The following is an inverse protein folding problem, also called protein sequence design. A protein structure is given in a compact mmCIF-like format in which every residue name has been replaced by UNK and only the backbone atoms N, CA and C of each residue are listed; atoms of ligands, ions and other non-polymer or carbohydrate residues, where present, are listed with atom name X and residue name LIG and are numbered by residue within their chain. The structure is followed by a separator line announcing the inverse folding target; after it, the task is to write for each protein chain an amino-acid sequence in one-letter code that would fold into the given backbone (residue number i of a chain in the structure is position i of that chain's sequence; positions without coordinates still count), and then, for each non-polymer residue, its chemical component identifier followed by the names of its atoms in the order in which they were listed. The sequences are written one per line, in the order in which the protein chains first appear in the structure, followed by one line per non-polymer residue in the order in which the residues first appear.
data_IF_273293728579
#
_entry.id   IF_273293728579
#
_cell.length_a   1.000
_cell.length_b   1.000
_cell.length_c   1.000
_cell.angle_alpha   90.00
_cell.angle_beta   90.00
_cell.angle_gamma   90.00
#
_symmetry.space_group_name_H-M   'P 1'
#
loop_
_entity.id
_entity.type
_entity.pdbx_description
1 polymer ?
#
# COMPACT_ATOMS: atom_id res chain seq x y z
N UNK A 1 -43.44 -7.43 14.44
CA UNK A 1 -43.26 -8.54 13.74
C UNK A 1 -43.24 -10.09 14.17
N UNK A 2 -43.62 -10.68 14.73
CA UNK A 2 -43.92 -12.04 15.68
C UNK A 2 -44.20 -13.32 14.71
N UNK A 3 -43.30 -13.94 14.34
CA UNK A 3 -43.13 -14.87 13.34
C UNK A 3 -41.98 -15.33 12.54
N UNK A 4 -41.24 -14.03 12.53
CA UNK A 4 -40.09 -14.61 11.35
C UNK A 4 -38.46 -15.02 12.03
N UNK A 5 -37.59 -15.90 11.35
CA UNK A 5 -36.35 -16.42 12.17
C UNK A 5 -35.82 -14.93 12.20
N UNK A 6 -35.13 -15.31 13.36
CA UNK A 6 -34.26 -13.93 13.79
C UNK A 6 -32.81 -14.46 14.22
N UNK A 7 -32.31 -13.66 13.03
CA UNK A 7 -30.58 -13.46 12.86
C UNK A 7 -29.76 -12.60 13.69
N UNK A 8 -29.11 -13.03 13.99
CA UNK A 8 -28.08 -11.98 14.83
C UNK A 8 -26.95 -11.78 13.71
N UNK A 9 -27.07 -10.21 13.33
CA UNK A 9 -26.36 -9.42 12.62
C UNK A 9 -25.00 -9.04 13.05
N UNK A 10 -23.54 -9.59 12.96
CA UNK A 10 -22.80 -9.46 13.73
C UNK A 10 -21.74 -8.26 12.48
N UNK A 11 -20.63 -8.30 12.84
CA UNK A 11 -19.79 -7.25 12.10
C UNK A 11 -19.29 -7.91 10.65
N UNK A 12 -18.99 -9.16 10.88
CA UNK A 12 -18.96 -10.53 9.54
C UNK A 12 -19.94 -9.99 8.62
N UNK A 13 -21.63 -9.55 8.81
CA UNK A 13 -22.69 -9.56 8.24
C UNK A 13 -22.34 -7.92 7.74
N UNK A 14 -21.27 -6.98 7.89
CA UNK A 14 -21.81 -5.82 7.77
C UNK A 14 -20.18 -4.99 7.07
N UNK A 15 -20.43 -4.57 5.83
CA UNK A 15 -19.84 -4.10 5.07
C UNK A 15 -19.62 -2.09 5.42
N UNK A 16 -18.83 -1.51 5.40
CA UNK A 16 -18.21 -0.30 5.49
C UNK A 16 -17.86 0.02 4.70
N UNK A 17 -18.18 1.28 4.68
CA UNK A 17 -18.23 2.57 3.55
C UNK A 17 -16.62 3.16 2.99
N UNK A 18 -16.01 2.39 3.62
CA UNK A 18 -14.31 2.70 2.86
C UNK A 18 -13.89 1.34 2.52
N UNK A 19 -14.90 0.18 2.49
CA UNK A 19 -14.36 -0.74 2.13
C UNK A 19 -14.45 -0.60 0.07
N UNK A 20 -13.87 -1.74 -0.15
CA UNK A 20 -13.69 -1.95 -1.42
C UNK A 20 -14.07 -3.29 -1.33
N UNK A 21 -14.98 -4.20 -2.76
CA UNK A 21 -15.15 -4.72 -2.38
C UNK A 21 -14.74 -5.63 -3.52
N UNK A 22 -14.23 -7.06 -3.38
CA UNK A 22 -13.20 -7.66 -4.28
C UNK A 22 -13.53 -8.95 -4.56
N UNK A 23 -12.99 -9.63 -5.18
CA UNK A 23 -13.28 -11.29 -5.76
C UNK A 23 -14.89 -11.31 -6.11
N UNK A 24 -15.88 -10.51 -5.81
CA UNK A 24 -16.96 -11.16 -6.19
C UNK A 24 -17.89 -10.09 -7.50
N UNK A 25 -18.66 -10.57 -7.95
CA UNK A 25 -19.32 -9.75 -9.24
C UNK A 25 -20.42 -9.43 -9.04
N UNK A 26 -21.54 -9.37 -7.76
CA UNK A 26 -22.13 -8.94 -7.40
C UNK A 26 -22.37 -8.93 -5.86
N UNK A 27 -22.76 -7.96 -5.11
CA UNK A 27 -23.23 -7.95 -3.81
C UNK A 27 -25.16 -7.30 -3.63
N UNK A 28 -25.94 -7.77 -3.22
CA UNK A 28 -27.17 -7.12 -2.78
C UNK A 28 -26.76 -7.38 -0.74
N UNK A 29 -27.10 -6.12 -0.70
CA UNK A 29 -26.98 -5.82 0.82
C UNK A 29 -28.26 -4.27 1.02
N UNK A 30 -28.35 -4.10 2.76
CA UNK A 30 -29.59 -3.36 3.08
C UNK A 30 -28.24 -2.00 3.44
N UNK A 31 -28.66 -0.64 3.10
CA UNK A 31 -28.30 0.27 3.88
C UNK A 31 -29.11 0.15 4.92
N UNK A 32 -27.96 -0.03 6.32
CA UNK A 32 -28.08 0.32 7.55
C UNK A 32 -28.03 2.00 8.01
N UNK A 33 -26.48 2.83 7.95
CA UNK A 33 -26.27 3.48 7.67
C UNK A 33 -25.88 4.50 6.42
N UNK A 34 -26.16 6.04 6.60
CA UNK A 34 -26.11 6.83 5.74
C UNK A 34 -25.60 8.13 5.97
N UNK A 35 -24.26 8.99 5.73
CA UNK A 35 -24.33 10.17 4.93
C UNK A 35 -23.33 9.93 6.41
N UNK A 36 -23.49 11.10 7.57
CA UNK A 36 -22.63 11.34 8.90
C UNK A 36 -22.94 10.27 9.71
N UNK A 37 -23.67 9.12 9.71
CA UNK A 37 -23.85 8.19 10.85
C UNK A 37 -22.93 6.61 9.91
N UNK A 38 -22.21 7.07 8.73
CA UNK A 38 -21.33 5.93 8.50
C UNK A 38 -20.57 5.61 9.51
N UNK A 39 -19.65 4.60 10.30
CA UNK A 39 -18.39 4.83 10.87
C UNK A 39 -17.34 5.14 10.20
N UNK A 40 -17.07 5.35 9.43
CA UNK A 40 -15.64 6.27 8.88
C UNK A 40 -16.18 8.03 8.62
N UNK A 41 -17.63 8.33 8.54
CA UNK A 41 -17.84 9.73 8.68
C UNK A 41 -17.67 10.01 10.67
N UNK A 42 -18.01 8.90 11.07
CA UNK A 42 -18.22 9.56 12.72
C UNK A 42 -16.63 9.58 12.72
N UNK A 43 -15.56 9.07 12.31
CA UNK A 43 -14.30 9.14 12.75
C UNK A 43 -13.69 10.31 12.04
N UNK A 44 -14.57 11.30 11.07
CA UNK A 44 -13.94 12.71 10.30
C UNK A 44 -14.57 13.34 11.72
N UNK A 45 -13.84 14.21 12.43
CA UNK A 45 -14.29 15.51 12.58
C UNK A 45 -15.23 16.06 12.21
N UNK A 46 -16.15 16.57 12.12
CA UNK A 46 -17.56 17.33 11.99
C UNK A 46 -17.37 18.80 11.66
N UNK A 47 -16.74 19.45 11.78
CA UNK A 47 -15.80 21.20 11.74
C UNK A 47 -14.10 20.23 11.27
N UNK A 48 -14.12 20.84 9.93
CA UNK A 48 -12.78 21.23 9.41
C UNK A 48 -12.18 22.45 10.34
N UNK A 49 -11.27 22.12 10.89
CA UNK A 49 -10.69 23.41 11.65
C UNK A 49 -9.96 24.23 10.61
N UNK A 50 -10.47 25.70 10.62
CA UNK A 50 -9.81 26.92 9.96
C UNK A 50 -8.26 26.52 10.45
N UNK A 51 -6.89 26.40 9.74
CA UNK A 51 -5.72 26.29 9.59
C UNK A 51 -5.33 27.35 9.71
N UNK A 52 -4.84 28.17 10.20
CA UNK A 52 -3.42 29.52 10.47
C UNK A 52 -2.42 29.27 10.68
N UNK A 53 -1.29 29.52 9.54
CA UNK A 53 0.02 29.43 9.63
C UNK A 53 0.54 30.03 10.80
N UNK A 54 1.38 29.78 11.20
CA UNK A 54 2.08 30.66 12.45
C UNK A 54 2.88 31.62 12.24
N UNK A 55 3.30 31.72 11.17
CA UNK A 55 3.94 33.02 10.34
C UNK A 55 2.61 34.02 10.90
N UNK A 56 1.61 33.83 10.36
CA UNK A 56 0.40 34.89 10.55
C UNK A 56 0.19 35.17 11.98
N UNK A 57 0.05 34.13 12.92
CA UNK A 57 0.11 34.25 14.09
C UNK A 57 0.91 35.17 15.01
N UNK A 58 2.66 34.87 14.00
CA UNK A 58 3.45 35.90 14.56
C UNK A 58 3.60 37.30 14.40
N UNK A 59 2.89 37.73 12.30
CA UNK A 59 2.60 38.94 11.89
C UNK A 59 1.54 39.79 12.87
N UNK A 60 0.68 39.06 13.55
CA UNK A 60 -0.53 39.48 14.33
C UNK A 60 0.18 39.87 15.53
N UNK A 61 0.71 39.36 16.21
CA UNK A 61 1.67 39.76 17.74
C UNK A 61 2.12 41.06 17.12
N UNK A 62 3.39 41.32 15.98
CA UNK A 62 4.13 42.49 15.54
C UNK A 62 3.22 44.17 15.80
N UNK A 63 2.13 43.58 14.89
CA UNK A 63 1.47 44.10 15.01
C UNK A 63 0.45 44.77 15.78
N UNK A 64 0.12 43.76 16.79
CA UNK A 64 -0.04 44.20 18.18
C UNK A 64 0.54 45.12 18.70
N UNK A 65 1.63 45.02 19.10
CA UNK A 65 2.91 45.62 19.22
C UNK A 65 3.29 46.89 18.79
N UNK A 66 3.56 47.05 17.39
CA UNK A 66 3.18 48.65 16.63
C UNK A 66 2.21 49.28 16.85
N UNK A 67 0.68 48.75 17.10
CA UNK A 67 -0.03 49.74 17.33
C UNK A 67 -0.61 50.02 18.48
N UNK A 68 0.69 49.12 19.69
CA UNK A 68 0.54 49.76 20.82
C UNK A 68 1.71 50.79 20.83
N UNK A 69 2.53 50.58 20.40
CA UNK A 69 3.93 51.56 20.24
C UNK A 69 3.00 52.87 19.73
N UNK A 70 2.43 53.23 18.57
CA UNK A 70 1.95 53.95 18.19
C UNK A 70 0.97 54.70 19.26
N UNK A 71 0.28 54.32 19.82
CA UNK A 71 -1.29 55.02 20.42
C UNK A 71 0.02 55.49 21.99
N UNK A 72 1.36 55.05 22.28
CA UNK A 72 2.10 55.30 23.00
C UNK A 72 2.77 56.83 22.66
N UNK A 73 3.27 56.74 21.50
CA UNK A 73 3.96 58.05 21.18
C UNK A 73 2.66 58.71 20.69
N UNK A 74 1.34 58.56 20.05
CA UNK A 74 0.36 59.66 19.89
C UNK A 74 0.28 60.44 21.33
N UNK A 75 0.21 59.77 22.38
CA UNK A 75 -0.17 59.61 23.95
C UNK A 75 0.69 61.01 24.30
N UNK A 76 1.92 60.59 24.13
CA UNK A 76 3.34 61.22 24.84
C UNK A 76 3.53 62.35 23.36
N UNK A 77 3.32 62.69 22.45
CA UNK A 77 3.52 64.09 21.75
C UNK A 77 1.86 64.81 21.69
N UNK A 78 1.16 64.43 22.58
CA UNK A 78 -0.50 65.13 22.65
C UNK A 78 0.42 65.88 24.14
N UNK A 79 0.64 65.01 25.08
CA UNK A 79 1.16 65.45 26.42
C UNK A 79 2.20 66.60 26.26
N UNK A 80 3.35 66.40 25.20
CA UNK A 80 4.33 67.22 25.16
C UNK A 80 4.04 68.60 24.38
N UNK A 81 2.51 68.37 23.00
CA UNK A 81 2.37 69.67 23.02
C UNK A 81 1.48 70.46 23.88
N UNK A 82 0.60 69.50 24.71
CA UNK A 82 -0.23 70.44 25.68
C UNK A 82 0.49 71.51 26.41
N UNK A 83 1.50 70.84 27.39
CA UNK A 83 2.96 71.60 28.07
C UNK A 83 3.22 72.38 26.89
N UNK A 84 3.98 72.60 26.07
CA UNK A 84 4.74 73.02 24.85
C UNK A 84 3.61 74.74 24.61
N UNK A 85 2.56 74.28 24.63
CA UNK A 85 1.48 75.16 24.26
C UNK A 85 1.54 76.17 25.02
N UNK A 86 1.15 76.16 26.51
CA UNK A 86 1.14 76.60 27.65
C UNK A 86 2.28 78.00 27.91
N UNK A 87 3.47 77.63 27.14
CA UNK A 87 4.26 78.71 26.93
C UNK A 87 4.50 79.33 25.88
N UNK A 88 3.64 79.25 24.97
CA UNK A 88 3.51 79.17 23.49
C UNK A 88 2.58 80.78 23.12
N UNK A 89 2.42 81.74 24.06
CA UNK A 89 1.80 82.97 24.04
C UNK A 89 2.20 83.72 22.66
N UNK A 90 3.18 84.20 22.84
CA UNK A 90 3.94 85.01 21.43
C UNK A 90 4.02 84.40 20.07
N UNK A 91 4.15 83.08 19.98
CA UNK A 91 3.71 82.44 18.10
C UNK A 91 2.66 82.79 17.40
N UNK A 92 1.30 82.43 18.70
CA UNK A 92 0.11 81.76 18.32
C UNK A 92 -0.62 83.45 17.97
N UNK A 93 0.06 84.42 18.83
CA UNK A 93 -0.21 86.23 18.14
C UNK A 93 0.18 86.30 16.52
N UNK A 94 0.99 85.48 16.57
CA UNK A 94 1.78 86.10 15.00
C UNK A 94 0.82 85.69 13.47
N UNK A 95 0.61 83.78 14.25
CA UNK A 95 -0.49 83.41 13.02
C UNK A 95 -2.00 83.80 13.05
N UNK A 96 -2.41 84.70 14.29
CA UNK A 96 -3.74 85.29 13.43
C UNK A 96 -4.95 84.04 13.64
N UNK A 97 -4.97 82.97 14.75
CA UNK A 97 -5.80 82.04 15.08
C UNK A 97 -6.01 82.26 16.53
N UNK A 98 -7.45 83.11 16.59
CA UNK A 98 -8.23 82.93 17.43
C UNK A 98 -8.48 82.05 18.00
N UNK A 99 -8.37 81.88 19.69
CA UNK A 99 -7.57 80.22 20.45
C UNK A 99 -8.89 79.92 20.90
N UNK A 100 -10.08 79.04 20.36
CA UNK A 100 -10.62 78.02 20.15
C UNK A 100 -10.27 76.82 21.03
N UNK A 101 -10.77 76.65 22.50
CA UNK A 101 -10.02 75.65 23.08
C UNK A 101 -9.47 74.61 22.24
N UNK A 102 -8.18 74.02 22.27
CA UNK A 102 -8.02 73.01 21.60
C UNK A 102 -8.00 72.01 22.18
N UNK A 103 -9.08 71.38 22.09
CA UNK A 103 -9.46 69.73 22.94
C UNK A 103 -8.23 68.76 22.26
N UNK A 104 -7.85 68.35 23.31
CA UNK A 104 -6.82 67.18 24.30
C UNK A 104 -7.47 65.96 23.38
N UNK A 105 -8.56 65.45 22.77
CA UNK A 105 -9.12 64.45 21.61
C UNK A 105 -8.95 64.92 20.60
N UNK A 106 -9.05 66.28 19.86
CA UNK A 106 -8.52 66.50 18.14
C UNK A 106 -7.39 67.04 18.39
N UNK A 107 -6.09 66.68 18.91
CA UNK A 107 -4.91 66.83 18.84
C UNK A 107 -4.27 65.31 18.98
N UNK A 108 -4.88 64.01 19.81
CA UNK A 108 -4.54 63.12 19.77
C UNK A 108 -5.14 62.44 18.67
N UNK A 109 -6.10 62.90 18.32
CA UNK A 109 -6.48 62.16 16.99
C UNK A 109 -5.44 62.30 15.57
N UNK A 110 -5.49 63.67 15.99
CA UNK A 110 -3.82 64.52 14.57
C UNK A 110 -2.97 63.82 14.67
N UNK A 111 -2.79 63.36 15.63
CA UNK A 111 -0.92 62.50 16.01
C UNK A 111 -1.35 61.01 15.44
N UNK A 112 -2.41 60.55 16.07
CA UNK A 112 -2.97 59.20 16.04
C UNK A 112 -2.79 59.22 14.05
N UNK A 113 -3.47 59.67 13.28
CA UNK A 113 -3.61 59.99 12.10
C UNK A 113 -2.52 60.32 11.03
N UNK A 114 -1.27 61.24 12.00
CA UNK A 114 -0.13 61.33 11.30
C UNK A 114 0.57 59.61 11.12
N UNK A 115 0.29 59.28 12.29
CA UNK A 115 1.64 57.89 12.08
C UNK A 115 0.52 56.74 12.21
N UNK A 116 -0.51 56.68 11.02
CA UNK A 116 -1.21 55.98 10.38
C UNK A 116 -0.65 55.03 9.43
N UNK A 117 0.13 55.50 8.88
CA UNK A 117 1.07 54.56 7.78
C UNK A 117 2.36 53.58 8.35
N UNK A 118 2.30 53.77 9.96
CA UNK A 118 3.42 52.68 10.35
C UNK A 118 2.56 51.26 10.69
N UNK A 119 1.50 51.33 10.40
CA UNK A 119 0.57 49.97 10.16
C UNK A 119 0.38 49.69 8.53
N UNK A 120 1.11 49.53 8.20
CA UNK A 120 1.28 48.95 6.35
C UNK A 120 -0.18 48.21 6.17
N UNK A 121 -1.21 48.44 5.87
CA UNK A 121 -2.81 48.04 5.22
C UNK A 121 -2.11 47.14 4.10
N UNK A 122 -1.24 47.71 3.43
CA UNK A 122 -1.25 46.26 2.59
C UNK A 122 -0.23 44.72 2.90
N UNK A 123 0.11 44.79 4.14
CA UNK A 123 0.88 43.44 4.40
C UNK A 123 0.14 42.19 4.14
N UNK A 124 -1.17 42.69 4.66
CA UNK A 124 -1.64 41.14 4.42
C UNK A 124 -2.19 40.42 2.90
N UNK A 125 -2.36 41.60 2.20
CA UNK A 125 -2.66 41.37 0.95
C UNK A 125 -1.37 40.95 -0.18
N UNK A 126 -0.49 41.88 0.85
CA UNK A 126 0.93 40.87 -0.49
C UNK A 126 1.72 39.96 0.32
N UNK A 127 1.31 39.21 1.61
CA UNK A 127 1.47 37.99 1.99
C UNK A 127 0.26 36.99 1.50
N UNK A 128 -0.71 36.93 0.97
CA UNK A 128 -1.68 36.18 0.43
C UNK A 128 -1.39 36.37 -1.08
N UNK A 129 -0.92 37.17 -1.61
CA UNK A 129 -0.54 36.88 -2.69
C UNK A 129 0.65 36.26 -3.43
N UNK A 130 1.47 36.95 -2.20
CA UNK A 130 3.08 35.69 -2.51
C UNK A 130 2.93 34.32 -1.73
N UNK A 131 1.57 33.93 -0.94
CA UNK A 131 1.14 32.40 -0.55
C UNK A 131 0.64 32.16 -2.20
N UNK A 132 -0.55 32.72 -2.92
CA UNK A 132 -0.62 32.31 -4.20
C UNK A 132 -0.03 32.20 -4.88
N UNK A 133 1.35 32.95 -5.22
CA UNK A 133 2.49 32.44 -6.07
C UNK A 133 3.03 30.77 -6.21
N UNK A 134 3.48 31.37 -4.54
CA UNK A 134 3.61 29.82 -4.36
C UNK A 134 3.38 28.80 -4.74
N UNK A 135 1.85 29.02 -4.33
CA UNK A 135 0.78 27.64 -4.55
C UNK A 135 1.07 27.44 -6.18
N UNK A 136 0.85 28.77 -6.64
CA UNK A 136 0.96 28.30 -8.38
C UNK A 136 2.63 27.62 -8.75
N UNK A 137 3.25 28.34 -8.06
CA UNK A 137 4.38 27.81 -8.43
C UNK A 137 4.67 25.99 -8.17
N UNK A 138 4.16 25.61 -6.85
CA UNK A 138 4.57 24.06 -6.51
C UNK A 138 3.69 23.64 -7.69
N UNK A 139 2.37 23.79 -8.01
CA UNK A 139 1.30 22.85 -9.16
C UNK A 139 2.31 23.14 -10.45
N UNK A 140 3.05 23.48 -10.50
CA UNK A 140 3.83 23.82 -12.07
C UNK A 140 5.01 23.05 -12.06
N UNK A 141 5.89 22.40 -10.67
CA UNK A 141 6.80 22.09 -10.39
C UNK A 141 6.89 20.88 -11.40
N UNK A 142 8.14 20.32 -12.51
CA UNK A 142 7.82 18.81 -12.75
C UNK A 142 8.48 17.97 -11.94
N UNK A 143 9.25 17.94 -10.77
CA UNK A 143 9.77 16.88 -10.20
C UNK A 143 8.22 16.55 -9.23
N UNK A 144 7.21 17.17 -9.08
CA UNK A 144 6.54 17.17 -8.00
C UNK A 144 4.96 16.20 -9.00
N UNK A 145 5.66 15.83 -10.18
CA UNK A 145 4.51 14.96 -10.92
C UNK A 145 5.09 13.69 -10.98
N UNK A 146 3.97 12.69 -10.71
CA UNK A 146 4.06 11.48 -10.89
C UNK A 146 3.28 10.96 -12.17
N UNK A 147 3.33 10.59 -13.17
CA UNK A 147 2.98 10.48 -14.46
C UNK A 147 2.23 11.39 -14.50
N UNK A 148 0.33 11.08 -14.36
CA UNK A 148 -0.41 12.13 -14.93
C UNK A 148 -0.64 13.46 -14.14
N UNK A 149 -0.42 12.88 -12.63
CA UNK A 149 -0.80 13.49 -11.39
C UNK A 149 0.13 14.54 -11.05
N UNK A 150 -0.63 15.87 -10.95
CA UNK A 150 0.48 16.64 -10.58
C UNK A 150 0.32 17.01 -8.79
N UNK A 151 1.07 16.93 -8.75
CA UNK A 151 1.06 17.74 -7.17
C UNK A 151 -0.48 19.36 -7.02
N UNK A 152 -1.14 18.90 -5.98
CA UNK A 152 -2.44 19.93 -5.89
C UNK A 152 -2.45 20.93 -4.63
N UNK A 153 -2.09 21.79 -4.90
CA UNK A 153 -2.25 22.58 -3.46
C UNK A 153 -3.69 23.22 -2.93
N UNK A 154 -4.05 22.27 -2.29
CA UNK A 154 -5.70 22.49 -1.75
C UNK A 154 -5.95 23.85 -0.85
N UNK A 155 -4.95 24.36 0.40
CA UNK A 155 -5.05 25.43 1.05
C UNK A 155 -3.57 26.29 0.91
N UNK A 156 -3.16 27.45 -0.23
CA UNK A 156 -2.41 27.95 -0.02
C UNK A 156 -2.20 28.87 1.16
N UNK A 157 -2.69 28.83 2.20
CA UNK A 157 -2.74 29.75 3.63
C UNK A 157 -0.77 28.78 4.12
N UNK A 158 -0.82 27.71 4.06
CA UNK A 158 0.18 26.99 4.30
C UNK A 158 1.02 26.55 4.18
N UNK A 159 1.66 27.31 2.98
CA UNK A 159 2.60 26.85 2.24
C UNK A 159 3.66 27.41 2.88
N UNK A 160 3.83 28.19 3.83
CA UNK A 160 4.98 28.48 4.44
C UNK A 160 5.37 27.58 5.96
N UNK A 161 4.49 27.07 6.01
CA UNK A 161 4.72 25.75 7.26
C UNK A 161 5.08 24.93 7.00
N UNK A 162 5.52 24.48 5.54
CA UNK A 162 6.38 23.13 5.03
C UNK A 162 7.57 23.73 5.49
N UNK A 163 8.32 24.49 5.31
CA UNK A 163 9.57 24.92 5.72
C UNK A 163 9.97 24.83 7.23
N UNK A 164 8.99 24.47 7.81
CA UNK A 164 8.90 24.26 9.27
C UNK A 164 8.79 22.88 10.14
N UNK A 165 8.27 22.24 8.89
CA UNK A 165 7.76 20.59 9.33
C UNK A 165 9.19 19.83 10.18
N UNK A 166 8.74 19.73 11.60
CA UNK A 166 9.70 18.95 12.33
C UNK A 166 9.36 17.09 12.29
N UNK A 167 8.19 16.89 12.21
CA UNK A 167 7.78 15.67 12.38
C UNK A 167 6.47 15.17 11.09
N UNK A 168 6.91 13.84 10.46
CA UNK A 168 6.29 13.61 9.41
C UNK A 168 5.85 12.13 9.93
N UNK A 169 4.20 12.47 10.21
CA UNK A 169 3.67 10.99 10.31
C UNK A 169 3.54 10.51 8.98
N UNK A 170 3.88 9.67 8.91
CA UNK A 170 3.14 8.64 7.62
C UNK A 170 2.90 7.19 7.80
N UNK A 171 1.57 7.35 7.25
CA UNK A 171 0.65 6.02 7.16
C UNK A 171 1.82 4.76 6.45
N UNK A 172 1.89 3.85 6.94
CA UNK A 172 2.57 2.44 5.89
C UNK A 172 1.69 2.10 4.91
N UNK A 173 0.38 1.93 5.11
CA UNK A 173 -0.20 1.12 3.48
C UNK A 173 -0.62 2.50 2.81
N UNK A 174 -0.15 2.17 1.53
CA UNK A 174 -0.82 3.00 0.35
C UNK A 174 0.16 4.71 0.68
N UNK A 175 0.89 4.86 1.36
CA UNK A 175 2.12 6.02 1.51
C UNK A 175 3.48 5.16 1.49
N UNK A 176 3.68 4.53 2.33
CA UNK A 176 4.65 4.20 2.49
C UNK A 176 5.17 2.94 1.70
N UNK A 177 4.32 1.79 1.41
CA UNK A 177 3.89 0.68 0.40
C UNK A 177 3.28 0.57 -0.89
N UNK A 178 3.33 0.36 -1.71
CA UNK A 178 2.32 0.24 -3.33
C UNK A 178 1.46 -0.62 -3.05
N UNK A 179 1.76 -1.32 -1.89
CA UNK A 179 0.27 -2.43 -1.74
C UNK A 179 0.43 -3.57 -2.78
N UNK A 180 2.04 -4.47 -2.78
CA UNK A 180 2.06 -4.86 -4.42
C UNK A 180 3.38 -5.44 -3.64
N UNK A 181 3.04 -6.88 -3.32
CA UNK A 181 3.68 -8.03 -2.96
C UNK A 181 4.36 -9.26 -4.25
N UNK A 182 6.01 -8.86 -4.32
CA UNK A 182 6.64 -9.49 -5.26
C UNK A 182 7.56 -10.70 -4.15
N UNK A 183 7.55 -11.50 -4.85
CA UNK A 183 8.39 -12.86 -4.47
C UNK A 183 9.71 -12.27 -4.95
N UNK A 184 10.63 -12.37 -4.24
CA UNK A 184 12.25 -12.28 -3.76
C UNK A 184 12.89 -13.35 -3.87
N UNK A 185 13.09 -14.26 -2.73
CA UNK A 185 14.18 -14.69 -2.57
C UNK A 185 13.52 -15.88 -2.04
N UNK A 186 14.14 -16.79 -2.29
CA UNK A 186 13.42 -18.18 -1.27
C UNK A 186 15.14 -18.87 -0.99
N UNK A 187 14.82 -20.05 0.61
CA UNK A 187 16.55 -20.86 0.73
C UNK A 187 15.38 -22.74 0.43
N UNK A 188 15.96 -23.02 -0.39
CA UNK A 188 15.76 -24.22 -0.59
C UNK A 188 16.44 -25.71 -0.19
N UNK A 189 16.56 -26.57 0.44
CA UNK A 189 17.59 -27.48 1.06
C UNK A 189 19.14 -26.50 1.27
N UNK A 190 18.87 -25.34 1.68
CA UNK A 190 19.43 -24.59 2.08
C UNK A 190 20.92 -23.84 1.52
N UNK A 191 20.43 -23.92 0.21
CA UNK A 191 20.59 -23.15 -1.11
C UNK A 191 20.02 -21.84 -0.75
N UNK A 192 20.42 -20.75 -1.34
CA UNK A 192 19.73 -19.70 -1.39
C UNK A 192 19.70 -19.14 -2.93
N UNK A 193 18.15 -19.15 -3.02
CA UNK A 193 18.02 -18.71 -4.57
C UNK A 193 17.14 -17.28 -4.71
N UNK A 194 17.39 -16.45 -5.44
CA UNK A 194 17.11 -14.97 -5.55
C UNK A 194 18.02 -14.49 -4.82
N UNK A 195 19.59 -13.96 -5.42
CA UNK A 195 19.47 -12.31 -5.59
C UNK A 195 20.31 -11.76 -6.67
N UNK A 196 19.72 -10.36 -7.43
CA UNK A 196 20.39 -9.57 -8.40
C UNK A 196 19.62 -8.74 -7.69
N UNK A 197 20.33 -8.03 -6.73
CA UNK A 197 20.34 -6.44 -5.99
C UNK A 197 19.71 -5.69 -6.62
N UNK A 198 18.14 -5.54 -6.55
CA UNK A 198 17.56 -4.47 -7.68
C UNK A 198 17.56 -3.14 -7.30
N UNK A 199 18.21 -2.66 -6.52
CA UNK A 199 19.03 -0.98 -5.65
C UNK A 199 19.81 -0.40 -6.45
N UNK A 200 20.08 -1.47 -7.83
CA UNK A 200 21.38 -1.07 -8.45
C UNK A 200 20.89 -0.95 -10.35
N UNK A 201 19.90 -1.37 -10.82
CA UNK A 201 19.60 -0.88 -12.02
C UNK A 201 19.45 0.19 -12.88
N UNK A 202 20.02 0.86 -12.79
CA UNK A 202 20.38 2.12 -13.56
C UNK A 202 19.71 1.71 -14.69
N UNK A 203 18.93 2.29 -15.41
CA UNK A 203 18.30 2.05 -17.16
C UNK A 203 19.80 1.75 -18.03
N UNK A 204 20.03 0.22 -18.03
CA UNK A 204 20.61 -0.48 -19.18
C UNK A 204 19.56 -0.89 -20.53
N UNK A 205 20.23 -0.60 -21.48
CA UNK A 205 19.36 -0.79 -22.71
C UNK A 205 19.23 -2.21 -23.19
N UNK A 206 20.18 -2.89 -22.40
CA UNK A 206 20.73 -4.46 -22.57
C UNK A 206 19.91 -5.15 -21.65
N UNK A 207 18.96 -4.94 -20.14
CA UNK A 207 17.99 -5.87 -20.63
C UNK A 207 16.51 -5.96 -21.51
N UNK A 208 16.13 -5.34 -22.10
CA UNK A 208 15.36 -5.25 -23.50
C UNK A 208 16.06 -6.11 -24.79
N UNK A 209 17.09 -6.15 -24.61
CA UNK A 209 17.55 -7.10 -25.96
C UNK A 209 17.33 -8.52 -25.62
N UNK A 210 17.75 -8.98 -24.72
CA UNK A 210 16.90 -10.48 -23.53
C UNK A 210 15.91 -10.78 -23.65
N UNK A 211 15.08 -9.78 -23.29
CA UNK A 211 13.25 -9.60 -23.95
C UNK A 211 12.85 -9.89 -24.91
N UNK A 212 13.63 -10.29 -26.53
CA UNK A 212 13.21 -10.67 -27.66
C UNK A 212 13.87 -11.68 -28.11
N UNK A 213 14.19 -12.74 -27.29
CA UNK A 213 15.17 -14.23 -27.70
C UNK A 213 13.95 -15.48 -26.70
N UNK A 214 13.27 -15.42 -26.40
CA UNK A 214 12.57 -16.16 -25.95
C UNK A 214 11.30 -16.57 -26.87
N UNK A 215 11.93 -17.02 -28.29
CA UNK A 215 10.60 -16.96 -29.08
C UNK A 215 9.75 -18.39 -28.46
N UNK A 216 7.85 -18.10 -28.59
CA UNK A 216 6.78 -18.99 -28.46
C UNK A 216 7.03 -20.13 -27.02
N UNK A 217 5.98 -19.93 -26.27
CA UNK A 217 5.30 -21.22 -25.48
C UNK A 217 6.24 -21.76 -24.13
N UNK A 218 7.57 -21.44 -23.97
CA UNK A 218 7.79 -21.90 -22.90
C UNK A 218 7.72 -21.54 -21.53
N UNK A 219 7.18 -20.52 -21.42
CA UNK A 219 6.82 -19.85 -19.64
C UNK A 219 5.58 -18.62 -19.90
N UNK A 220 4.65 -18.67 -18.87
CA UNK A 220 4.22 -16.58 -18.54
C UNK A 220 5.24 -16.30 -17.98
N UNK A 221 5.25 -14.74 -18.99
CA UNK A 221 6.39 -14.04 -18.83
C UNK A 221 5.58 -12.81 -18.08
N UNK A 222 4.57 -13.45 -16.60
CA UNK A 222 4.10 -12.12 -15.88
C UNK A 222 4.73 -11.45 -15.63
N UNK A 223 4.22 -10.17 -15.84
CA UNK A 223 5.21 -8.67 -15.62
C UNK A 223 5.38 -8.35 -13.86
N UNK A 224 5.28 -9.68 -13.03
CA UNK A 224 5.34 -9.54 -11.39
C UNK A 224 6.43 -10.25 -10.85
N UNK A 225 6.43 -11.22 -12.07
CA UNK A 225 7.54 -12.47 -11.35
C UNK A 225 9.48 -11.88 -11.74
N UNK A 226 10.11 -11.73 -10.46
CA UNK A 226 11.28 -11.43 -10.77
C UNK A 226 12.52 -12.22 -10.59
N UNK A 227 11.87 -13.97 -9.84
CA UNK A 227 12.87 -14.92 -9.36
C UNK A 227 13.11 -15.31 -10.59
N UNK A 228 14.64 -14.64 -11.32
CA UNK A 228 15.04 -15.41 -13.04
C UNK A 228 15.96 -15.63 -12.00
N UNK A 229 16.16 -17.00 -11.66
CA UNK A 229 17.49 -17.93 -11.21
C UNK A 229 17.67 -19.05 -12.27
N UNK A 230 19.22 -18.61 -13.44
CA UNK A 230 19.05 -20.07 -13.78
C UNK A 230 19.15 -21.15 -13.65
N UNK A 231 20.28 -21.23 -12.15
CA UNK A 231 20.41 -22.29 -11.55
C UNK A 231 19.41 -23.33 -11.18
N UNK A 232 18.07 -22.41 -10.35
CA UNK A 232 16.45 -22.85 -10.19
C UNK A 232 15.69 -23.45 -11.04
N UNK A 233 15.78 -22.78 -12.27
CA UNK A 233 15.44 -23.11 -13.24
C UNK A 233 15.71 -24.79 -13.95
N UNK A 234 16.98 -24.61 -14.17
CA UNK A 234 17.75 -25.82 -14.26
C UNK A 234 17.71 -26.88 -13.52
N UNK A 235 17.68 -26.75 -12.26
CA UNK A 235 17.08 -27.45 -11.57
C UNK A 235 15.71 -28.32 -11.69
N UNK A 236 14.75 -27.03 -12.24
CA UNK A 236 13.29 -27.81 -12.50
C UNK A 236 13.14 -28.15 -13.88
N UNK A 237 14.21 -28.46 -14.56
CA UNK A 237 14.40 -28.76 -16.22
C UNK A 237 14.66 -29.77 -16.65
N UNK A 238 15.04 -30.52 -15.30
CA UNK A 238 15.54 -31.61 -15.43
C UNK A 238 14.78 -32.85 -15.24
N UNK A 239 15.06 -33.86 -16.66
CA UNK A 239 13.75 -34.86 -17.41
C UNK A 239 13.35 -35.93 -15.91
N UNK A 240 14.48 -36.30 -15.34
CA UNK A 240 13.93 -36.76 -14.06
C UNK A 240 14.76 -36.30 -12.95
N UNK A 241 13.66 -36.68 -11.33
CA UNK A 241 14.30 -36.07 -10.45
C UNK A 241 15.19 -37.38 -10.23
N UNK A 242 16.40 -37.14 -10.07
CA UNK A 242 17.43 -38.14 -9.25
C UNK A 242 17.84 -37.46 -8.25
N UNK A 243 17.98 -36.26 -8.45
CA UNK A 243 19.09 -36.06 -6.57
C UNK A 243 17.71 -35.49 -5.81
N UNK A 244 17.94 -35.35 -4.50
CA UNK A 244 17.25 -35.35 -3.29
C UNK A 244 17.20 -33.82 -3.71
N UNK A 245 18.03 -33.01 -4.01
CA UNK A 245 17.57 -31.63 -4.18
C UNK A 245 16.93 -31.16 -5.11
N UNK A 246 16.40 -31.52 -6.68
CA UNK A 246 15.73 -31.41 -7.24
C UNK A 246 14.38 -31.53 -6.71
N UNK A 247 14.02 -33.15 -5.43
CA UNK A 247 13.13 -33.62 -5.10
C UNK A 247 12.48 -32.29 -4.40
N UNK A 248 13.25 -31.66 -3.66
CA UNK A 248 12.92 -30.63 -2.30
C UNK A 248 12.27 -29.41 -3.39
N UNK A 249 12.89 -28.77 -4.09
CA UNK A 249 12.71 -27.50 -5.24
C UNK A 249 11.30 -28.40 -5.87
N UNK A 250 11.01 -29.39 -6.42
CA UNK A 250 10.08 -29.68 -6.68
C UNK A 250 8.23 -29.66 -5.49
N UNK A 251 9.63 -30.19 -4.15
CA UNK A 251 8.03 -30.07 -3.80
C UNK A 251 7.83 -28.46 -2.98
N UNK A 252 8.79 -27.74 -2.95
CA UNK A 252 8.87 -26.30 -2.47
C UNK A 252 7.39 -25.26 -3.67
N UNK A 253 7.95 -25.99 -5.24
CA UNK A 253 7.34 -25.39 -5.89
C UNK A 253 5.42 -25.94 -5.67
N UNK A 254 5.30 -27.15 -5.45
CA UNK A 254 4.29 -27.94 -5.38
C UNK A 254 3.52 -27.31 -4.57
N UNK A 255 3.82 -26.82 -2.91
CA UNK A 255 3.50 -26.18 -1.43
C UNK A 255 3.14 -24.45 -2.26
N UNK A 256 4.03 -24.22 -2.65
CA UNK A 256 3.46 -22.55 -3.52
C UNK A 256 2.35 -22.33 -4.02
N UNK A 257 2.40 -23.32 -4.77
CA UNK A 257 1.74 -23.77 -5.88
C UNK A 257 -0.44 -24.26 -5.19
N UNK A 258 -0.21 -24.77 -4.45
CA UNK A 258 -1.61 -25.76 -3.88
C UNK A 258 -1.55 -25.06 -2.35
N UNK A 259 -0.50 -25.11 -1.77
CA UNK A 259 -1.26 -24.42 -0.38
C UNK A 259 -1.55 -22.63 -0.49
N UNK A 260 -2.64 -22.89 -0.47
CA UNK A 260 -3.07 -21.07 -0.92
C UNK A 260 -4.49 -21.50 -1.01
N UNK A 261 -5.29 -20.18 -1.30
CA UNK A 261 -6.66 -19.82 -1.01
C UNK A 261 -7.17 -19.47 -2.63
N UNK A 262 -6.26 -19.30 -3.27
CA UNK A 262 -6.48 -18.65 -4.60
C UNK A 262 -7.02 -19.40 -5.62
N UNK A 263 -7.88 -18.14 -5.99
CA UNK A 263 -9.01 -18.73 -7.27
C UNK A 263 -8.06 -18.30 -8.64
N UNK A 264 -7.70 -19.09 -9.29
CA UNK A 264 -7.37 -18.66 -10.86
C UNK A 264 -8.57 -18.38 -11.70
N UNK A 265 -8.39 -16.98 -12.33
CA UNK A 265 -8.87 -16.52 -13.37
C UNK A 265 -8.43 -16.65 -14.55
N UNK A 266 -9.22 -17.56 -15.84
CA UNK A 266 -7.98 -17.96 -16.93
C UNK A 266 -8.53 -16.33 -17.99
N UNK A 267 -7.94 -15.70 -18.42
CA UNK A 267 -7.53 -14.50 -19.43
C UNK A 267 -7.98 -14.92 -20.47
N UNK A 268 -9.04 -14.94 -21.32
CA UNK A 268 -9.50 -15.21 -23.11
C UNK A 268 -8.33 -15.23 -23.53
N UNK A 269 -7.09 -14.90 -23.79
CA UNK A 269 -6.34 -14.61 -24.38
C UNK A 269 -5.11 -15.51 -24.56
N UNK A 270 -5.00 -16.33 -23.81
CA UNK A 270 -4.18 -17.41 -23.97
C UNK A 270 -4.10 -18.76 -22.83
N UNK A 271 -4.36 -19.87 -22.87
CA UNK A 271 -4.33 -20.86 -21.74
C UNK A 271 -3.09 -20.31 -20.87
N UNK A 272 -2.02 -19.85 -20.82
CA UNK A 272 -0.75 -19.57 -20.24
C UNK A 272 -1.02 -18.02 -18.95
N UNK A 273 -1.70 -17.29 -19.76
CA UNK A 273 -1.88 -16.12 -19.17
C UNK A 273 -3.02 -16.02 -17.96
N UNK A 274 -2.78 -16.64 -16.60
CA UNK A 274 -3.89 -16.88 -15.46
C UNK A 274 -4.04 -15.69 -14.65
N UNK A 275 -5.03 -14.98 -14.47
CA UNK A 275 -4.17 -14.26 -12.99
C UNK A 275 -5.33 -14.45 -12.10
N UNK A 276 -4.42 -14.48 -10.75
CA UNK A 276 -4.50 -15.03 -9.69
C UNK A 276 -5.41 -14.14 -8.74
N UNK A 277 -6.66 -14.80 -8.36
CA UNK A 277 -7.33 -13.39 -7.46
C UNK A 277 -7.38 -14.60 -6.04
N UNK A 278 -6.63 -14.05 -4.53
CA UNK A 278 -6.40 -14.26 -3.31
C UNK A 278 -7.31 -13.48 -2.26
N UNK A 279 -7.49 -13.84 -1.20
CA UNK A 279 -7.68 -12.64 -0.24
C UNK A 279 -6.59 -12.32 0.36
N UNK A 280 -5.20 -12.60 0.32
CA UNK A 280 -4.09 -12.19 0.74
C UNK A 280 -2.69 -12.31 -0.29
N UNK A 281 -2.43 -10.89 -0.82
CA UNK A 281 -1.28 -10.73 -1.68
C UNK A 281 -0.07 -11.08 -1.24
N UNK A 282 0.29 -12.25 -0.58
CA UNK A 282 1.69 -12.55 0.17
C UNK A 282 1.40 -14.03 -1.08
N UNK A 283 0.20 -14.94 -0.62
CA UNK A 283 -0.15 -16.05 -1.22
C UNK A 283 -0.32 -15.60 -3.10
N UNK A 284 -0.71 -14.62 -3.64
CA UNK A 284 -0.88 -14.00 -4.93
C UNK A 284 0.28 -14.26 -5.01
N UNK A 285 1.74 -13.46 -4.76
CA UNK A 285 2.93 -13.61 -5.10
C UNK A 285 3.45 -14.75 -5.36
N UNK A 286 3.28 -15.47 -4.06
CA UNK A 286 3.85 -16.99 -3.80
C UNK A 286 3.55 -18.01 -5.63
N UNK A 287 1.98 -17.95 -5.35
CA UNK A 287 1.44 -18.83 -7.14
C UNK A 287 1.93 -17.63 -7.82
N UNK A 288 2.38 -16.36 -8.25
CA UNK A 288 2.43 -16.04 -9.49
C UNK A 288 4.28 -16.53 -9.39
N UNK A 289 4.86 -16.56 -8.27
CA UNK A 289 5.99 -17.25 -8.33
C UNK A 289 6.38 -18.63 -8.69
N UNK A 290 5.40 -19.48 -8.70
CA UNK A 290 5.26 -20.67 -8.71
C UNK A 290 4.87 -20.79 -10.32
N UNK A 291 3.89 -20.07 -10.58
CA UNK A 291 3.45 -20.22 -12.35
C UNK A 291 4.84 -19.83 -13.17
N UNK A 292 5.61 -18.67 -13.11
CA UNK A 292 6.54 -18.33 -13.30
C UNK A 292 8.00 -19.20 -13.37
N UNK A 293 7.58 -20.26 -12.55
CA UNK A 293 8.84 -21.62 -12.50
C UNK A 293 8.25 -22.59 -13.27
N UNK A 294 6.94 -22.55 -13.83
CA UNK A 294 6.05 -23.90 -14.26
C UNK A 294 5.09 -24.56 -13.78
N UNK A 295 4.97 -23.73 -12.87
CA UNK A 295 3.75 -24.87 -11.85
C UNK A 295 2.45 -23.86 -11.61
N UNK A 296 1.74 -23.78 -12.82
CA UNK A 296 0.51 -22.72 -12.95
C UNK A 296 -0.60 -23.64 -12.73
N UNK A 297 -1.01 -22.52 -11.44
CA UNK A 297 -2.42 -23.00 -10.90
C UNK A 297 -3.99 -22.96 -11.90
N UNK A 298 -4.33 -23.88 -12.74
CA UNK A 298 -5.10 -23.68 -13.58
C UNK A 298 -6.70 -23.70 -13.25
N UNK A 299 -6.89 -24.61 -11.97
CA UNK A 299 -8.58 -24.80 -11.61
C UNK A 299 -8.10 -25.10 -10.02
N UNK A 300 -9.34 -24.72 -9.26
CA UNK A 300 -9.28 -24.76 -7.97
C UNK A 300 -11.09 -24.89 -7.44
N UNK A 301 -11.22 -26.05 -6.65
CA UNK A 301 -12.62 -26.26 -6.51
C UNK A 301 -12.40 -26.66 -4.83
N UNK A 302 -13.52 -27.40 -3.68
CA UNK A 302 -13.32 -27.43 -2.86
C UNK A 302 -12.44 -28.83 -2.22
N UNK A 303 -13.03 -29.69 -4.08
CA UNK A 303 -12.82 -31.21 -3.43
C UNK A 303 -11.04 -31.25 -4.74
N UNK A 304 -10.67 -30.57 -5.47
CA UNK A 304 -10.01 -30.77 -6.49
C UNK A 304 -8.59 -29.13 -6.71
N UNK A 305 -7.73 -29.63 -6.85
CA UNK A 305 -6.82 -28.90 -7.54
C UNK A 305 -5.96 -28.79 -9.06
N UNK A 306 -5.98 -28.36 -9.55
CA UNK A 306 -5.33 -28.64 -11.06
C UNK A 306 -4.55 -27.47 -11.53
N UNK A 307 -3.14 -28.36 -11.58
CA UNK A 307 -1.78 -27.79 -11.91
C UNK A 307 -1.28 -28.61 -13.38
N UNK A 308 -1.29 -26.81 -13.75
CA UNK A 308 -0.59 -27.42 -15.16
C UNK A 308 1.36 -27.14 -15.01
N UNK A 309 1.41 -27.89 -15.43
CA UNK A 309 3.23 -28.39 -14.61
C UNK A 309 3.86 -28.35 -15.66
N UNK A 310 5.21 -27.63 -16.39
CA UNK A 310 6.50 -28.07 -17.53
C UNK A 310 6.89 -29.23 -16.71
N UNK A 311 7.34 -30.17 -17.50
CA UNK A 311 8.42 -30.83 -17.40
C UNK A 311 8.91 -31.39 -18.88
N UNK A 312 10.52 -31.72 -18.50
CA UNK A 312 11.28 -32.39 -19.81
C UNK A 312 11.02 -33.68 -19.73
N UNK A 313 10.47 -34.67 -20.80
CA UNK A 313 10.61 -35.77 -21.34
C UNK A 313 11.84 -36.73 -21.19
N UNK A 314 12.35 -37.78 -20.37
CA UNK A 314 13.70 -38.21 -21.45
C UNK A 314 13.99 -38.15 -22.57
N UNK A 315 12.33 -38.65 -23.51
CA UNK A 315 12.57 -38.92 -24.62
C UNK A 315 12.75 -37.67 -25.46
N UNK A 316 12.63 -36.51 -25.29
CA UNK A 316 13.00 -35.47 -25.69
C UNK A 316 13.52 -34.45 -25.38
N UNK A 317 14.56 -33.27 -25.69
CA UNK A 317 14.62 -32.26 -25.22
C UNK A 317 13.68 -30.80 -25.14
N UNK A 318 12.57 -31.40 -25.82
CA UNK A 318 11.42 -29.84 -25.42
C UNK A 318 10.97 -30.27 -24.20
N UNK A 319 10.27 -28.94 -23.51
CA UNK A 319 9.50 -28.77 -22.54
C UNK A 319 7.94 -29.58 -22.80
N UNK A 320 7.40 -30.22 -22.17
CA UNK A 320 5.67 -30.49 -22.53
C UNK A 320 4.75 -29.64 -21.11
N UNK A 321 3.95 -29.49 -21.57
CA UNK A 321 3.04 -29.06 -20.46
C UNK A 321 2.27 -30.43 -19.88
N UNK A 322 1.97 -30.41 -18.77
CA UNK A 322 1.31 -31.68 -18.28
C UNK A 322 0.55 -31.08 -17.29
N UNK A 323 -1.31 -31.51 -17.44
CA UNK A 323 -2.00 -31.19 -16.53
C UNK A 323 -2.07 -31.98 -15.42
N UNK A 324 -2.19 -31.79 -14.13
CA UNK A 324 -2.08 -32.57 -13.47
C UNK A 324 -3.07 -32.12 -11.97
N UNK A 325 -4.15 -33.21 -11.91
CA UNK A 325 -5.04 -32.89 -10.80
C UNK A 325 -4.85 -33.83 -9.41
N UNK A 326 -5.16 -33.02 -8.29
CA UNK A 326 -5.08 -33.20 -6.78
C UNK A 326 -6.41 -33.28 -6.35
N UNK A 327 -6.34 -34.76 -5.55
CA UNK A 327 -7.48 -34.27 -4.61
C UNK A 327 -7.19 -33.30 -3.30
N UNK A 328 -8.34 -32.66 -2.68
CA UNK A 328 -8.06 -32.32 -1.57
C UNK A 328 -9.25 -32.48 -0.70
N UNK A 329 -8.19 -33.32 0.55
CA UNK A 329 -9.00 -33.96 1.47
C UNK A 329 -9.40 -33.00 3.11
N UNK A 330 -8.63 -32.21 2.86
CA UNK A 330 -9.27 -30.75 3.84
C UNK A 330 -8.04 -29.57 4.04
N UNK A 331 -8.48 -28.60 4.05
CA UNK A 331 -7.62 -27.33 4.48
C UNK A 331 -7.69 -26.87 5.56
N UNK A 332 -6.64 -26.49 6.44
CA UNK A 332 -6.89 -25.88 7.24
C UNK A 332 -6.64 -23.81 6.99
N UNK A 333 -7.18 -23.69 6.94
CA UNK A 333 -6.92 -22.01 6.30
C UNK A 333 -5.89 -21.55 7.52
N UNK A 334 -5.71 -19.88 6.90
CA UNK A 334 -4.53 -19.37 7.74
C UNK A 334 -5.93 -18.65 8.69
N UNK A 335 -5.36 -18.93 9.80
CA UNK A 335 -5.96 -17.74 11.28
C UNK A 335 -4.72 -17.01 11.92
N UNK A 336 -4.82 -15.81 12.06
CA UNK A 336 -3.92 -15.31 13.06
C UNK A 336 -3.28 -15.50 14.03
N UNK A 337 -4.27 -16.94 15.06
CA UNK A 337 -4.20 -17.27 16.24
C UNK A 337 -3.20 -18.41 15.78
N UNK A 338 -3.56 -19.51 14.79
CA UNK A 338 -2.21 -20.16 14.14
C UNK A 338 -1.01 -20.29 13.49
N UNK A 339 -1.07 -18.37 12.68
CA UNK A 339 -0.20 -18.39 11.83
C UNK A 339 0.63 -18.85 11.05
N UNK A 340 -0.39 -19.95 10.29
CA UNK A 340 -0.08 -21.26 9.54
C UNK A 340 -1.28 -21.82 8.92
N UNK A 341 -1.29 -22.36 7.26
CA UNK A 341 -2.09 -22.77 6.44
C UNK A 341 -1.23 -24.09 6.19
N UNK A 342 -2.38 -25.15 6.19
CA UNK A 342 -2.41 -26.28 5.80
C UNK A 342 -2.87 -27.34 4.83
N UNK A 343 -2.61 -28.12 3.49
CA UNK A 343 -3.81 -28.33 2.87
C UNK A 343 -3.31 -30.22 3.03
N UNK A 344 -3.79 -30.51 2.68
CA UNK A 344 -3.91 -32.29 3.09
C UNK A 344 -4.43 -32.75 1.02
N UNK A 345 -3.57 -33.29 0.26
CA UNK A 345 -3.48 -33.39 -0.93
C UNK A 345 -3.05 -34.83 -1.41
N UNK A 346 -4.20 -35.56 -2.16
CA UNK A 346 -3.34 -36.99 -3.05
C UNK A 346 -2.84 -36.72 -4.47
N UNK A 347 -2.67 -36.92 -5.03
CA UNK A 347 -2.48 -36.95 -6.86
C UNK A 347 -3.11 -37.55 -7.37
N UNK A 348 -3.83 -37.67 -8.58
CA UNK A 348 -4.37 -38.51 -8.92
C UNK A 348 -4.21 -38.81 -9.94
N UNK A 349 -4.42 -39.94 -10.60
CA UNK A 349 -3.65 -40.44 -12.37
C UNK A 349 -4.87 -40.32 -12.75
N UNK A 350 -4.96 -39.63 -14.28
CA UNK A 350 -5.30 -39.95 -15.15
C UNK A 350 -5.24 -41.23 -15.99
N UNK A 351 -6.69 -42.02 -15.71
CA UNK A 351 -6.85 -42.92 -16.68
C UNK A 351 -7.47 -42.70 -17.61
N UNK A 352 -7.33 -43.11 -19.09
CA UNK A 352 -8.24 -43.24 -20.46
C UNK A 352 -8.66 -44.34 -20.57
N UNK A 353 -10.14 -44.80 -20.64
CA UNK A 353 -10.49 -45.52 -20.89
C UNK A 353 -10.77 -46.14 -22.00
N UNK A 354 -10.57 -47.56 -22.93
CA UNK A 354 -10.77 -47.50 -24.07
C UNK A 354 -12.26 -46.76 -25.07
N UNK A 355 -12.85 -46.65 -24.17
CA UNK A 355 -14.62 -45.96 -24.58
C UNK A 355 -14.17 -44.27 -24.65
N UNK A 356 -13.01 -44.01 -24.42
CA UNK A 356 -12.83 -42.25 -24.63
C UNK A 356 -13.28 -41.18 -23.09
N UNK A 357 -13.69 -42.13 -22.24
CA UNK A 357 -14.08 -41.77 -20.45
C UNK A 357 -12.76 -41.81 -20.10
N UNK A 358 -12.37 -40.35 -19.34
CA UNK A 358 -10.94 -39.95 -18.48
C UNK A 358 -11.66 -40.58 -16.72
N UNK A 359 -11.15 -41.13 -16.26
CA UNK A 359 -11.28 -41.25 -14.83
C UNK A 359 -10.06 -40.81 -14.36
N UNK A 360 -10.22 -39.86 -13.12
CA UNK A 360 -8.96 -39.45 -11.87
C UNK A 360 -8.99 -40.95 -10.72
N UNK A 361 -8.25 -41.79 -10.84
CA UNK A 361 -7.91 -42.56 -9.95
C UNK A 361 -6.71 -42.15 -8.73
N UNK A 362 -6.83 -42.21 -7.66
CA UNK A 362 -6.02 -41.95 -6.94
C UNK A 362 -4.72 -42.81 -6.98
N UNK A 363 -3.48 -41.75 -6.88
CA UNK A 363 -1.90 -42.62 -7.18
C UNK A 363 -1.66 -43.36 -5.81
N UNK A 364 -1.12 -44.69 -5.66
CA UNK A 364 -0.84 -45.48 -5.28
C UNK A 364 0.83 -44.66 -4.22
N UNK A 365 0.81 -43.51 -4.64
CA UNK A 365 2.04 -42.45 -3.57
C UNK A 365 1.70 -42.25 -2.64
N UNK A 366 0.32 -42.41 -2.07
CA UNK A 366 -0.24 -41.93 -0.62
C UNK A 366 -0.52 -40.14 -0.54
N UNK A 367 -1.31 -39.74 0.37
CA UNK A 367 -1.13 -38.34 1.06
C UNK A 367 -0.13 -37.62 1.33
N UNK A 368 -0.18 -36.67 0.51
CA UNK A 368 0.90 -34.87 1.03
C UNK A 368 -0.05 -34.10 2.23
N UNK A 369 0.85 -33.89 2.84
CA UNK A 369 0.41 -33.00 4.08
C UNK A 369 1.79 -31.57 3.21
N UNK A 370 0.75 -30.51 2.97
CA UNK A 370 1.61 -29.22 2.79
C UNK A 370 1.54 -28.40 3.72
N UNK A 371 2.56 -27.19 4.54
CA UNK A 371 2.58 -26.72 5.13
C UNK A 371 3.37 -25.11 5.08
N UNK A 372 2.53 -24.48 5.47
CA UNK A 372 3.27 -22.80 5.17
C UNK A 372 2.84 -22.33 6.65
N UNK A 373 3.93 -21.40 6.57
CA UNK A 373 3.28 -20.28 7.96
C UNK A 373 4.95 -19.59 8.30
N UNK A 374 4.30 -18.92 9.81
CA UNK A 374 5.76 -18.07 10.01
C UNK A 374 7.08 -19.41 10.84
N UNK A 375 7.92 -18.35 10.44
CA UNK A 375 9.19 -19.30 10.64
C UNK A 375 9.03 -19.81 12.32
N UNK A 376 8.63 -19.20 13.52
CA UNK A 376 8.86 -19.50 14.74
C UNK A 376 7.94 -21.03 15.01
N UNK A 377 6.38 -20.97 14.32
CA UNK A 377 5.71 -21.38 14.08
C UNK A 377 6.07 -23.47 13.80
N UNK A 378 6.69 -22.81 12.24
CA UNK A 378 6.92 -24.20 11.39
C UNK A 378 7.88 -24.86 12.35
N UNK A 379 9.24 -24.20 12.78
CA UNK A 379 10.44 -24.34 13.41
C UNK A 379 9.98 -25.61 14.26
N UNK A 380 9.04 -24.89 15.15
CA UNK A 380 8.18 -25.75 16.78
C UNK A 380 7.92 -27.03 16.05
N UNK A 381 7.27 -27.07 15.01
CA UNK A 381 6.46 -28.73 14.40
C UNK A 381 7.43 -29.40 13.58
N UNK A 382 8.79 -29.10 13.24
CA UNK A 382 9.31 -29.79 12.87
C UNK A 382 10.29 -30.98 13.38
N UNK A 383 10.55 -32.14 12.76
CA UNK A 383 11.37 -33.24 13.62
C UNK A 383 12.52 -32.81 13.94
N UNK A 384 12.47 -32.13 15.35
CA UNK A 384 13.86 -32.14 15.77
C UNK A 384 14.75 -33.36 15.33
N UNK A 385 15.97 -33.02 14.55
CA UNK A 385 17.01 -33.58 14.17
C UNK A 385 18.24 -32.66 13.86
N UNK A 386 19.13 -32.87 15.51
CA UNK A 386 20.25 -32.14 15.24
C UNK A 386 20.48 -30.40 15.61
N UNK A 387 20.33 -30.06 16.43
CA UNK A 387 20.53 -28.40 16.60
C UNK A 387 21.98 -27.67 15.91
N UNK A 388 21.32 -27.23 15.02
CA UNK A 388 22.85 -26.16 14.16
C UNK A 388 22.36 -25.71 13.13
N UNK A 389 20.87 -25.65 11.85
CA UNK A 389 21.22 -24.74 11.03
C UNK A 389 19.58 -23.83 11.09
N UNK A 390 19.60 -22.80 11.43
CA UNK A 390 18.65 -21.47 11.07
C UNK A 390 18.17 -21.42 8.94
N UNK A 391 17.54 -22.50 9.38
CA UNK A 391 16.91 -22.21 7.63
C UNK A 391 15.44 -22.54 7.70
N UNK A 392 14.62 -21.46 6.88
CA UNK A 392 13.26 -21.14 7.08
C UNK A 392 12.79 -22.71 6.01
N UNK A 393 11.95 -23.17 6.64
CA UNK A 393 11.55 -24.68 6.50
C UNK A 393 9.31 -24.10 6.07
N UNK A 394 9.93 -24.67 4.90
CA UNK A 394 8.01 -24.96 4.33
C UNK A 394 8.56 -26.44 3.76
N UNK A 395 7.51 -27.30 4.78
CA UNK A 395 7.57 -28.62 4.88
C UNK A 395 6.51 -29.48 4.23
N UNK A 396 6.50 -30.25 2.89
CA UNK A 396 5.53 -31.44 3.08
C UNK A 396 5.89 -33.16 3.67
N UNK A 397 5.21 -32.91 4.28
CA UNK A 397 5.14 -33.87 5.05
C UNK A 397 4.20 -35.54 4.45
N UNK A 398 5.09 -36.26 4.17
CA UNK A 398 3.80 -37.40 3.05
C UNK A 398 3.36 -37.72 4.91
N UNK A 399 2.02 -38.51 4.23
CA UNK A 399 1.21 -38.67 5.09
C UNK A 399 0.55 -40.49 4.99
N UNK A 400 0.42 -41.52 5.78
CA UNK A 400 0.10 -42.69 5.50
C UNK A 400 -1.70 -43.01 5.96
N UNK A 401 -2.24 -43.38 5.60
CA UNK A 401 -3.36 -43.73 6.17
C UNK A 401 -4.65 -42.78 6.52
N UNK A 402 -4.60 -41.80 5.44
CA UNK A 402 -5.95 -40.57 5.67
C UNK A 402 -7.38 -41.69 5.24
N UNK A 403 -7.79 -41.85 7.06
CA UNK A 403 -8.89 -42.33 6.15
C UNK A 403 -9.99 -41.51 5.96
N UNK A 404 -11.46 -41.54 4.85
CA UNK A 404 -12.30 -40.20 4.58
C UNK A 404 -13.45 -40.77 6.07
N UNK A 405 -13.90 -39.65 6.24
CA UNK A 405 -14.71 -39.61 7.19
C UNK A 405 -16.13 -38.78 7.04
#
# INVERSE_FOLDING_TARGET
LNGGLREPADVNNMVLRGSSIRNTAWCCGVAVYVGGDTKLAMNVTSDTPTKRSRVEQQINRYLGFVFGLMLALALVLTIAFTRTSELRTEFELFVGLDSDEVSWGRQFLTFLLLFNNMVPISLYVTVDLVRSIQAYLIQRDVHLKDGKHSAVVSASNLNDDLGRVDYVLADKTGTLTENRMLFRMCSIGGVRYGDNNPAYKTESPRSTMVRSLGSSETFPITEKSYLYDEALLDLLGAPAITKPEEAFVHAFMLTCAMCNTIIPEATGRSPIEVRFEGASSDEEALVEMAASSGYILVGRNANYVTLRISRSTPEREERRWFETTFKIFGVNEFTSERKRMSVLVQMLKVVEYDNGDTAHVPDSSGSILLVKGADDVVMEHSRGGDEGDESMAVSGVPVQDVRET
#
